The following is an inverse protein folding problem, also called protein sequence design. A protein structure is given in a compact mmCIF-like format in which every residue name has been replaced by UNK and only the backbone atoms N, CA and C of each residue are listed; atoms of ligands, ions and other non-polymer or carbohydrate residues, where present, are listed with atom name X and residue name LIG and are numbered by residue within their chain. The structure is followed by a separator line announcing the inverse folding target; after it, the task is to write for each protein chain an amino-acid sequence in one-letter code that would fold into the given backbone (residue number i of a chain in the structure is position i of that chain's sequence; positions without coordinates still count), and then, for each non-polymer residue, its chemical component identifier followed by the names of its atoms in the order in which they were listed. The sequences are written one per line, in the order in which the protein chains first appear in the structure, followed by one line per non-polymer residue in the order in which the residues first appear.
data_IF_234226015566
#
_entry.id   IF_234226015566
#
_cell.length_a   1.000
_cell.length_b   1.000
_cell.length_c   1.000
_cell.angle_alpha   90.00
_cell.angle_beta   90.00
_cell.angle_gamma   90.00
#
_symmetry.space_group_name_H-M   'P 1'
#
loop_
_entity.id
_entity.type
_entity.pdbx_description
1 polymer ?
#
# COMPACT_ATOMS: atom_id res chain seq x y z
N UNK A 1 62.39 59.83 -51.08
CA UNK A 1 61.31 60.26 -51.53
C UNK A 1 60.33 59.78 -50.16
N UNK A 2 59.67 60.92 -50.02
CA UNK A 2 58.41 61.05 -48.75
C UNK A 2 58.69 60.77 -47.78
N UNK A 3 58.96 61.61 -46.88
CA UNK A 3 58.47 62.77 -45.32
C UNK A 3 56.83 62.24 -45.07
N UNK A 4 56.65 62.68 -43.86
CA UNK A 4 57.19 62.96 -42.58
C UNK A 4 55.56 63.36 -41.62
N UNK A 5 55.53 62.73 -40.69
CA UNK A 5 54.09 63.68 -39.84
C UNK A 5 53.95 63.19 -37.96
N UNK A 6 55.47 63.44 -37.37
CA UNK A 6 54.62 63.86 -35.87
C UNK A 6 54.02 63.48 -35.25
N UNK A 7 54.40 63.03 -34.20
CA UNK A 7 53.45 62.76 -32.92
C UNK A 7 53.39 64.37 -31.94
N UNK A 8 52.10 64.39 -31.42
CA UNK A 8 51.99 64.98 -29.94
C UNK A 8 51.08 63.96 -28.89
N UNK A 9 51.34 64.16 -27.78
CA UNK A 9 50.21 63.96 -26.70
C UNK A 9 49.62 64.28 -26.46
N UNK A 10 48.27 63.69 -25.76
CA UNK A 10 47.48 64.64 -24.24
C UNK A 10 46.72 63.51 -23.75
N UNK A 11 46.94 63.69 -22.39
CA UNK A 11 45.90 62.60 -21.57
C UNK A 11 44.59 63.08 -21.23
N UNK A 12 43.69 62.75 -20.54
CA UNK A 12 42.53 62.68 -19.82
C UNK A 12 41.14 63.79 -20.04
N UNK A 13 40.39 63.14 -19.85
CA UNK A 13 39.17 63.62 -19.24
C UNK A 13 38.00 62.71 -19.87
N UNK A 14 37.07 62.16 -18.88
CA UNK A 14 36.10 60.87 -19.24
C UNK A 14 34.50 61.65 -19.11
N UNK A 15 33.52 61.87 -20.09
CA UNK A 15 32.70 62.59 -20.41
C UNK A 15 31.71 61.55 -20.51
N UNK A 16 30.20 61.92 -19.70
CA UNK A 16 29.07 60.80 -20.10
C UNK A 16 28.16 61.31 -21.09
N UNK A 17 27.88 60.66 -21.75
CA UNK A 17 26.43 61.05 -22.53
C UNK A 17 26.04 59.56 -22.71
N UNK A 18 24.92 58.78 -22.19
CA UNK A 18 23.40 59.23 -22.29
C UNK A 18 22.86 59.55 -23.66
N UNK A 19 21.97 58.62 -24.24
CA UNK A 19 20.53 58.75 -24.58
C UNK A 19 20.24 59.48 -26.19
N UNK A 20 20.56 58.39 -27.22
CA UNK A 20 20.87 58.51 -28.57
C UNK A 20 19.68 57.69 -29.28
N UNK A 21 18.73 56.87 -28.15
CA UNK A 21 17.46 55.92 -28.44
C UNK A 21 15.88 56.87 -28.53
N UNK A 22 16.00 57.80 -28.22
CA UNK A 22 14.95 58.54 -28.24
C UNK A 22 14.19 59.80 -29.28
N UNK A 23 14.68 59.65 -30.42
CA UNK A 23 14.63 60.09 -31.53
C UNK A 23 13.95 59.63 -32.38
N UNK A 24 13.29 58.30 -32.10
CA UNK A 24 12.89 57.89 -33.87
C UNK A 24 11.56 57.01 -33.54
N UNK A 25 11.40 57.49 -32.26
CA UNK A 25 9.76 57.25 -32.19
C UNK A 25 8.49 58.44 -31.75
N UNK A 26 7.71 59.34 -32.58
CA UNK A 26 7.10 60.43 -31.77
C UNK A 26 6.44 60.01 -31.02
N UNK A 27 5.32 60.88 -30.79
CA UNK A 27 4.94 61.56 -29.36
C UNK A 27 3.20 60.65 -29.40
N UNK A 28 2.81 59.91 -30.18
CA UNK A 28 1.88 59.53 -30.87
C UNK A 28 1.21 57.63 -30.99
N UNK A 29 2.26 57.04 -29.70
CA UNK A 29 1.56 55.90 -29.12
C UNK A 29 1.46 55.37 -27.90
N UNK A 30 0.29 55.94 -27.28
CA UNK A 30 -0.38 55.94 -25.88
C UNK A 30 -0.60 54.50 -25.55
N UNK A 31 0.25 54.42 -24.20
CA UNK A 31 0.24 53.35 -23.54
C UNK A 31 -0.98 52.39 -23.32
N UNK A 32 -0.80 51.17 -23.61
CA UNK A 32 -1.56 50.37 -23.40
C UNK A 32 -1.36 49.41 -22.17
N UNK A 33 -1.88 49.38 -20.89
CA UNK A 33 -1.66 49.04 -20.38
C UNK A 33 -1.19 47.31 -19.98
N UNK A 34 -0.21 46.87 -20.00
CA UNK A 34 0.03 45.81 -19.71
C UNK A 34 -0.21 45.12 -18.61
N UNK A 35 -0.96 44.95 -18.13
CA UNK A 35 -1.65 44.42 -17.14
C UNK A 35 -1.41 42.68 -16.82
N UNK A 36 -0.79 42.44 -16.23
CA UNK A 36 -0.76 40.77 -15.49
C UNK A 36 0.63 40.71 -16.29
N UNK A 37 2.09 40.35 -15.46
CA UNK A 37 3.56 39.67 -15.48
C UNK A 37 3.69 38.95 -13.89
N UNK A 38 2.71 39.15 -12.84
CA UNK A 38 3.12 38.66 -11.79
C UNK A 38 2.84 37.08 -11.45
N UNK A 39 1.88 36.76 -12.47
CA UNK A 39 0.94 35.12 -12.29
C UNK A 39 1.96 34.27 -12.90
N UNK A 40 2.58 34.23 -13.68
CA UNK A 40 3.55 32.88 -14.46
C UNK A 40 4.62 32.86 -13.36
N UNK A 41 5.30 33.69 -13.21
CA UNK A 41 6.67 33.26 -11.98
C UNK A 41 6.33 32.29 -11.14
N UNK A 42 4.85 32.60 -9.83
CA UNK A 42 4.25 31.60 -9.33
C UNK A 42 4.14 29.94 -9.82
N UNK A 43 3.24 29.75 -11.00
CA UNK A 43 3.29 28.79 -11.33
C UNK A 43 4.30 27.93 -11.72
N UNK A 44 5.52 28.66 -12.60
CA UNK A 44 6.86 27.99 -13.08
C UNK A 44 7.57 27.60 -11.49
N UNK A 45 7.54 28.79 -10.97
CA UNK A 45 8.18 28.28 -9.47
C UNK A 45 7.57 27.18 -8.30
N UNK A 46 6.32 27.51 -8.43
CA UNK A 46 5.11 26.31 -8.13
C UNK A 46 5.49 24.71 -8.43
N UNK A 47 5.25 24.54 -10.02
CA UNK A 47 5.19 23.31 -10.60
C UNK A 47 7.01 22.73 -10.46
N UNK A 48 8.30 23.56 -10.48
CA UNK A 48 9.59 22.98 -9.68
C UNK A 48 9.62 22.13 -8.74
N UNK A 49 8.70 23.06 -7.93
CA UNK A 49 8.82 22.71 -6.61
C UNK A 49 8.03 21.37 -6.36
N UNK A 50 6.89 21.38 -6.83
CA UNK A 50 6.41 19.96 -6.78
C UNK A 50 6.82 19.11 -7.29
N UNK A 51 7.60 19.46 -8.86
CA UNK A 51 8.28 18.27 -9.09
C UNK A 51 9.65 17.39 -8.42
N UNK A 52 10.09 18.86 -7.96
CA UNK A 52 11.09 18.08 -6.99
C UNK A 52 10.80 17.58 -5.88
N UNK A 53 9.58 18.10 -5.29
CA UNK A 53 9.68 16.90 -4.10
C UNK A 53 8.91 15.76 -4.80
N UNK A 54 8.01 15.65 -5.82
CA UNK A 54 7.68 14.25 -6.21
C UNK A 54 9.00 13.61 -6.43
N UNK A 55 10.22 14.12 -6.97
CA UNK A 55 11.81 13.48 -7.43
C UNK A 55 12.16 12.98 -6.17
N UNK A 56 12.14 14.35 -5.61
CA UNK A 56 12.67 14.13 -3.81
C UNK A 56 11.40 12.78 -3.02
N UNK A 57 10.11 12.05 -2.95
CA UNK A 57 9.70 11.23 -3.07
C UNK A 57 10.13 10.26 -3.19
N UNK A 58 10.06 10.16 -4.75
CA UNK A 58 11.13 8.97 -5.35
C UNK A 58 11.52 8.36 -5.27
N UNK A 59 12.89 9.58 -5.24
CA UNK A 59 14.66 8.97 -4.97
C UNK A 59 13.67 8.72 -3.54
N UNK A 60 13.29 9.30 -2.38
CA UNK A 60 13.29 8.68 -1.56
C UNK A 60 13.09 7.23 -0.80
N UNK A 61 11.83 6.95 -1.76
CA UNK A 61 11.41 5.73 -1.73
C UNK A 61 12.73 4.68 -2.69
N UNK A 62 13.13 5.09 -3.34
CA UNK A 62 14.39 4.53 -3.51
C UNK A 62 15.36 4.55 -3.07
N UNK A 63 15.79 5.39 -2.09
CA UNK A 63 16.95 5.78 -1.02
C UNK A 63 16.15 4.60 -0.01
N UNK A 64 15.42 4.69 0.60
CA UNK A 64 15.17 4.24 1.59
C UNK A 64 14.56 2.39 1.13
N UNK A 65 14.63 2.07 -0.08
CA UNK A 65 14.87 0.81 -0.61
C UNK A 65 16.23 0.48 -0.74
N UNK A 66 17.66 1.64 -0.70
CA UNK A 66 18.78 1.10 -0.48
C UNK A 66 19.26 1.07 0.40
N UNK A 67 18.94 1.45 1.96
CA UNK A 67 19.49 1.86 3.06
C UNK A 67 18.42 0.59 3.47
N UNK A 68 18.25 -0.53 3.56
CA UNK A 68 17.44 -1.39 3.44
C UNK A 68 18.38 -2.49 3.14
N UNK A 69 20.10 -2.36 2.69
CA UNK A 69 20.80 -3.19 2.21
C UNK A 69 21.60 -2.46 1.57
N UNK A 70 22.94 -2.32 2.16
CA UNK A 70 24.33 -2.71 1.56
C UNK A 70 24.62 -3.91 2.36
N UNK A 71 24.21 -4.58 0.48
CA UNK A 71 24.36 -6.27 0.73
C UNK A 71 23.28 -7.01 0.35
N UNK A 72 21.84 -5.89 -0.40
CA UNK A 72 20.68 -6.94 -0.58
C UNK A 72 20.22 -7.50 -2.09
N UNK A 73 20.37 -8.72 -1.34
CA UNK A 73 19.71 -9.84 -2.14
C UNK A 73 18.95 -10.89 -1.82
N UNK A 74 18.91 -11.39 -0.35
CA UNK A 74 18.40 -11.96 0.69
C UNK A 74 17.36 -11.73 1.24
N UNK A 75 16.46 -12.63 1.04
CA UNK A 75 14.72 -12.55 1.66
C UNK A 75 14.85 -12.18 3.13
N UNK A 76 14.63 -11.56 3.49
CA UNK A 76 14.34 -11.35 5.44
C UNK A 76 13.11 -11.49 6.30
N UNK A 77 12.41 -12.77 6.09
CA UNK A 77 11.04 -12.65 6.86
C UNK A 77 10.94 -11.93 8.37
N UNK A 78 11.69 -12.40 9.14
CA UNK A 78 11.76 -11.38 10.58
C UNK A 78 12.08 -10.31 10.59
N UNK A 79 12.67 -9.37 9.41
CA UNK A 79 12.33 -7.89 9.48
C UNK A 79 10.99 -7.36 8.78
N UNK A 80 10.50 -8.32 7.81
CA UNK A 80 9.20 -8.18 7.60
C UNK A 80 7.82 -8.33 8.11
N UNK A 81 8.47 -9.21 8.91
CA UNK A 81 7.54 -9.03 10.89
C UNK A 81 8.05 -8.26 11.76
N UNK A 82 8.78 -7.76 11.70
CA UNK A 82 9.54 -6.28 13.27
C UNK A 82 8.28 -5.50 12.22
N UNK A 83 8.77 -4.93 11.27
CA UNK A 83 7.78 -4.15 10.47
C UNK A 83 6.51 -4.35 10.65
N UNK A 84 5.95 -5.20 10.32
CA UNK A 84 4.87 -5.93 10.27
C UNK A 84 3.97 -5.36 12.17
N UNK A 85 4.63 -5.91 12.76
CA UNK A 85 4.47 -5.68 14.30
C UNK A 85 4.63 -4.32 14.80
N UNK A 86 4.98 -3.27 14.32
CA UNK A 86 5.27 -2.23 14.55
C UNK A 86 4.10 -1.13 14.04
N UNK A 87 3.03 -1.79 12.66
CA UNK A 87 2.36 -1.09 12.18
C UNK A 87 1.00 -1.72 12.92
N UNK A 88 0.65 -3.17 13.27
CA UNK A 88 -0.15 -3.50 13.61
C UNK A 88 -0.62 -3.60 15.58
N UNK A 89 0.65 -3.38 16.34
CA UNK A 89 0.78 -3.66 17.83
C UNK A 89 -0.38 -2.08 18.12
N UNK A 90 -0.48 -1.52 17.45
CA UNK A 90 -1.31 -0.01 17.82
C UNK A 90 -2.58 0.09 17.02
N UNK A 91 -3.05 -0.77 16.74
CA UNK A 91 -4.61 -1.20 15.82
C UNK A 91 -5.27 -1.50 16.64
N UNK A 92 -6.33 -0.70 16.93
CA UNK A 92 -7.50 -0.72 17.79
C UNK A 92 -8.13 -1.96 17.51
N UNK A 93 -8.13 -3.16 18.83
CA UNK A 93 -8.86 -4.40 19.05
C UNK A 93 -8.11 -5.38 18.49
N UNK A 94 -6.38 -5.34 18.49
CA UNK A 94 -5.69 -6.49 18.84
C UNK A 94 -5.24 -6.73 20.14
N UNK A 95 -5.14 -7.71 20.56
CA UNK A 95 -4.77 -8.26 21.61
C UNK A 95 -3.43 -8.99 21.55
N UNK A 96 -2.93 -9.53 20.82
CA UNK A 96 -2.06 -10.54 20.14
C UNK A 96 -1.01 -10.63 19.18
N UNK A 97 -0.29 -10.77 18.68
CA UNK A 97 0.48 -11.13 17.35
C UNK A 97 1.31 -12.22 17.91
N UNK A 98 1.33 -13.43 16.56
CA UNK A 98 1.73 -14.49 17.23
C UNK A 98 2.65 -14.56 15.63
N UNK A 99 4.49 -14.91 15.57
CA UNK A 99 4.68 -15.28 14.87
C UNK A 99 5.44 -16.64 14.55
N UNK A 100 5.30 -17.09 13.54
CA UNK A 100 5.51 -18.63 13.00
C UNK A 100 6.32 -18.64 11.95
N UNK A 101 7.29 -20.11 11.85
CA UNK A 101 8.38 -20.27 11.58
C UNK A 101 8.07 -19.85 9.58
N UNK A 102 8.37 -19.00 8.68
CA UNK A 102 8.79 -18.31 7.71
C UNK A 102 8.71 -19.84 6.66
N UNK A 103 7.66 -19.99 5.68
CA UNK A 103 7.87 -20.91 4.77
C UNK A 103 8.43 -20.37 3.65
N UNK A 104 9.25 -21.12 3.28
CA UNK A 104 10.07 -20.85 1.95
C UNK A 104 8.91 -21.08 0.47
N UNK A 105 8.85 -20.42 -0.23
CA UNK A 105 8.25 -20.55 -1.85
C UNK A 105 9.24 -20.59 -2.85
N UNK A 106 10.33 -20.36 -2.29
CA UNK A 106 11.38 -20.06 -3.68
C UNK A 106 12.66 -20.05 -3.40
N UNK A 107 13.15 -19.95 -4.56
CA UNK A 107 14.79 -19.69 -4.10
C UNK A 107 15.34 -18.44 -3.35
N UNK A 108 14.88 -17.14 -3.53
CA UNK A 108 14.60 -16.45 -3.19
C UNK A 108 13.27 -15.31 -2.47
N UNK A 109 12.64 -16.16 -1.97
CA UNK A 109 11.10 -16.07 -1.65
C UNK A 109 10.34 -16.83 -0.62
N UNK A 110 9.93 -16.28 0.60
CA UNK A 110 9.02 -16.68 1.96
C UNK A 110 8.06 -16.16 1.96
N UNK A 111 7.11 -16.93 2.37
CA UNK A 111 5.88 -16.16 3.19
C UNK A 111 6.49 -16.15 4.45
N UNK A 112 6.41 -14.90 5.29
CA UNK A 112 6.45 -14.58 6.65
C UNK A 112 4.76 -14.72 7.34
N UNK A 113 4.84 -15.69 8.56
CA UNK A 113 3.40 -15.89 8.94
C UNK A 113 3.77 -15.13 9.93
N UNK A 114 2.41 -14.80 10.29
CA UNK A 114 1.77 -13.81 11.22
C UNK A 114 0.35 -14.57 11.44
N UNK A 115 -0.44 -14.60 13.35
CA UNK A 115 -1.74 -14.55 13.58
C UNK A 115 -1.66 -13.80 14.71
N UNK A 116 -3.08 -12.66 13.97
CA UNK A 116 -3.27 -11.78 15.19
C UNK A 116 -4.97 -11.78 15.61
N UNK A 117 -4.20 -11.82 16.81
CA UNK A 117 -5.03 -11.98 17.45
C UNK A 117 -6.05 -11.08 18.07
N UNK A 118 -7.84 -10.68 17.34
CA UNK A 118 -8.24 -9.72 18.12
C UNK A 118 -9.42 -9.66 19.00
N UNK A 119 -9.62 -8.71 19.61
CA UNK A 119 -10.52 -8.67 20.36
C UNK A 119 -12.03 -9.67 20.03
N UNK A 120 -12.98 -10.11 20.36
CA UNK A 120 -13.84 -11.29 20.54
C UNK A 120 -14.95 -10.30 20.43
N UNK A 121 -14.74 -9.45 21.12
CA UNK A 121 -16.30 -8.10 21.42
C UNK A 121 -16.08 -7.16 20.23
N UNK A 122 -15.10 -7.08 19.38
CA UNK A 122 -15.49 -6.10 18.41
C UNK A 122 -16.78 -6.20 17.33
N UNK A 123 -17.20 -5.35 17.22
CA UNK A 123 -18.72 -5.09 16.30
C UNK A 123 -18.08 -5.01 14.81
N UNK A 124 -19.16 -5.16 13.62
CA UNK A 124 -19.02 -5.85 12.48
C UNK A 124 -18.19 -4.46 11.95
N UNK A 125 -18.75 -3.18 12.44
CA UNK A 125 -18.00 -2.27 11.62
C UNK A 125 -16.06 -2.04 12.29
N UNK A 126 -15.56 -2.16 13.38
CA UNK A 126 -14.45 -2.30 14.18
C UNK A 126 -13.65 -3.59 12.98
N UNK A 127 -14.32 -4.55 13.20
CA UNK A 127 -13.68 -5.78 12.47
C UNK A 127 -13.37 -6.04 11.16
N UNK A 128 -14.40 -5.26 10.39
CA UNK A 128 -14.11 -4.77 8.82
C UNK A 128 -12.83 -4.13 9.00
N UNK A 129 -12.79 -2.78 9.72
CA UNK A 129 -11.62 -1.63 9.70
C UNK A 129 -10.15 -2.30 10.01
N UNK A 130 -10.42 -3.50 10.97
CA UNK A 130 -9.16 -3.94 11.72
C UNK A 130 -8.90 -4.76 10.52
N UNK A 131 -9.61 -5.90 9.98
CA UNK A 131 -9.53 -6.66 9.10
C UNK A 131 -8.42 -5.72 7.40
N UNK A 132 -9.30 -4.28 7.13
CA UNK A 132 -8.40 -3.86 6.25
C UNK A 132 -7.05 -3.17 6.62
N UNK A 133 -6.80 -2.56 7.81
CA UNK A 133 -5.69 -2.18 8.55
C UNK A 133 -4.32 -2.83 8.72
N UNK A 134 -5.08 -4.57 8.80
CA UNK A 134 -4.05 -6.17 8.85
C UNK A 134 -3.44 -5.97 7.15
N UNK A 135 -4.70 -6.15 6.53
CA UNK A 135 -4.34 -6.15 5.15
C UNK A 135 -3.43 -5.71 4.23
N UNK A 136 -3.16 -3.96 4.87
CA UNK A 136 -2.92 -2.67 4.02
C UNK A 136 -1.36 -2.96 5.07
N UNK A 137 -1.04 -3.19 6.73
CA UNK A 137 -0.19 -3.49 7.23
C UNK A 137 0.51 -4.60 6.63
N UNK A 138 0.55 -5.89 5.96
CA UNK A 138 1.05 -6.79 5.49
C UNK A 138 1.43 -6.68 3.92
N UNK A 139 0.66 -5.53 2.73
CA UNK A 139 1.25 -5.30 2.05
C UNK A 139 2.40 -4.17 2.20
N UNK A 140 2.55 -3.01 2.86
CA UNK A 140 3.89 -2.19 3.21
C UNK A 140 4.33 -2.92 4.06
N UNK A 141 4.57 -3.94 4.66
CA UNK A 141 5.87 -4.83 5.79
C UNK A 141 6.49 -6.16 4.65
N UNK A 142 5.71 -6.29 3.31
CA UNK A 142 6.72 -7.12 2.72
C UNK A 142 7.39 -6.92 1.78
N UNK A 143 8.47 -7.10 0.86
CA UNK A 143 9.31 -6.59 -0.31
C UNK A 143 10.11 -7.73 -0.02
N UNK A 144 11.22 -7.39 -1.51
CA UNK A 144 13.05 -8.21 -1.62
C UNK A 144 12.59 -9.78 -1.26
N UNK A 145 11.35 -10.20 -2.05
CA UNK A 145 10.92 -11.59 -2.04
C UNK A 145 9.79 -11.94 -0.76
N UNK A 146 9.95 -11.49 0.16
CA UNK A 146 9.07 -11.87 1.68
C UNK A 146 8.09 -11.33 0.71
N UNK A 147 6.47 -11.95 1.31
CA UNK A 147 5.53 -11.50 1.23
C UNK A 147 5.02 -11.83 2.78
N UNK A 148 4.10 -10.98 3.08
CA UNK A 148 3.44 -11.22 5.03
C UNK A 148 2.10 -11.99 4.75
N UNK A 149 2.01 -12.54 5.34
CA UNK A 149 0.78 -13.89 5.20
C UNK A 149 0.27 -14.06 6.97
N UNK A 150 -1.01 -13.53 7.73
CA UNK A 150 -1.73 -13.46 8.08
C UNK A 150 -3.01 -14.40 8.47
N UNK A 151 -2.98 -14.87 9.63
CA UNK A 151 -4.76 -15.31 10.01
C UNK A 151 -5.38 -14.55 10.89
N UNK A 152 -6.30 -13.81 10.65
CA UNK A 152 -6.66 -12.74 11.46
C UNK A 152 -7.83 -13.67 12.29
N UNK A 153 -7.74 -13.81 13.71
CA UNK A 153 -8.24 -14.98 14.91
C UNK A 153 -9.15 -13.63 15.59
N UNK A 154 -10.46 -13.90 15.55
CA UNK A 154 -11.26 -12.74 15.39
C UNK A 154 -12.55 -13.58 16.30
N UNK A 155 -11.96 -14.52 17.08
CA UNK A 155 -13.02 -15.38 18.13
C UNK A 155 -13.52 -16.77 17.47
N UNK A 156 -14.67 -16.68 16.97
CA UNK A 156 -14.99 -17.65 16.25
C UNK A 156 -15.25 -17.76 14.90
N UNK A 157 -14.44 -16.30 14.09
CA UNK A 157 -13.98 -16.05 12.80
C UNK A 157 -12.75 -16.36 12.57
N UNK A 158 -12.12 -17.09 11.56
CA UNK A 158 -10.56 -17.24 11.51
C UNK A 158 -10.59 -16.72 9.73
N UNK A 159 -9.91 -15.67 9.68
CA UNK A 159 -9.52 -14.92 8.34
C UNK A 159 -8.12 -15.07 7.79
N UNK A 160 -8.01 -15.58 6.63
CA UNK A 160 -6.45 -15.36 5.71
C UNK A 160 -6.61 -13.86 5.13
N UNK A 161 -5.57 -13.43 5.55
CA UNK A 161 -5.71 -12.10 5.37
C UNK A 161 -3.84 -11.93 4.78
N UNK A 162 -3.65 -11.31 3.35
CA UNK A 162 -2.52 -11.08 2.61
C UNK A 162 -2.75 -9.37 2.49
N UNK A 163 -2.01 -8.70 1.75
CA UNK A 163 -1.97 -7.46 0.79
C UNK A 163 -2.87 -7.19 -0.03
N UNK A 164 -3.75 -8.10 -0.28
CA UNK A 164 -5.45 -8.54 -1.10
C UNK A 164 -6.45 -7.60 -0.44
N UNK A 165 -6.36 -6.76 -0.35
CA UNK A 165 -7.34 -6.24 0.71
C UNK A 165 -8.80 -6.63 0.37
N UNK A 166 -9.08 -6.25 -1.23
CA UNK A 166 -10.10 -6.73 -1.27
C UNK A 166 -10.95 -8.20 -1.42
N UNK A 167 -9.95 -9.11 -1.12
CA UNK A 167 -9.93 -10.83 -1.06
C UNK A 167 -9.95 -11.01 0.19
N UNK A 168 -9.22 -10.33 1.16
CA UNK A 168 -9.59 -10.14 2.82
C UNK A 168 -11.11 -9.70 3.11
N UNK A 169 -11.73 -8.75 2.60
CA UNK A 169 -12.71 -8.13 2.60
C UNK A 169 -14.14 -9.33 2.02
N UNK A 170 -14.11 -9.75 1.22
CA UNK A 170 -14.64 -10.74 0.56
C UNK A 170 -14.30 -12.33 1.55
N UNK A 171 -13.32 -12.30 2.03
CA UNK A 171 -13.29 -13.65 3.22
C UNK A 171 -13.99 -13.31 4.46
N UNK A 172 -13.83 -12.07 5.22
CA UNK A 172 -14.30 -11.59 6.20
C UNK A 172 -16.01 -11.41 6.28
N UNK A 173 -16.37 -11.04 4.43
CA UNK A 173 -18.08 -10.69 4.31
C UNK A 173 -18.69 -12.31 4.21
N UNK A 174 -18.03 -12.93 3.92
CA UNK A 174 -18.24 -14.51 3.47
C UNK A 174 -18.45 -15.07 5.11
N UNK A 175 -17.51 -14.99 6.06
CA UNK A 175 -17.43 -15.27 7.32
C UNK A 175 -18.24 -15.27 8.15
N UNK A 176 -18.63 -13.59 8.43
CA UNK A 176 -20.40 -13.07 8.65
C UNK A 176 -21.25 -14.00 8.01
N UNK A 177 -21.55 -13.94 7.02
CA UNK A 177 -22.33 -14.64 5.96
C UNK A 177 -22.69 -16.30 6.95
N UNK A 178 -21.55 -16.83 7.02
CA UNK A 178 -21.84 -18.64 7.28
C UNK A 178 -21.81 -18.11 8.45
N UNK A 179 -21.35 -17.22 9.71
CA UNK A 179 -21.36 -17.27 11.23
C UNK A 179 -23.17 -17.06 11.61
N UNK A 180 -23.90 -16.74 10.66
CA UNK A 180 -25.24 -16.36 11.18
C UNK A 180 -26.10 -17.23 10.88
N UNK A 181 -25.24 -18.49 10.12
CA UNK A 181 -26.20 -19.72 9.41
C UNK A 181 -26.11 -20.25 11.22
N UNK A 182 -28.05 -21.03 10.97
CA UNK A 182 -28.35 -21.37 12.17
C UNK A 182 -27.53 -22.92 12.39
N UNK A 183 -27.05 -23.39 13.93
CA UNK A 183 -26.26 -24.22 13.55
C UNK A 183 -24.79 -24.12 13.29
N UNK A 184 -24.31 -23.37 12.77
CA UNK A 184 -22.64 -23.11 12.84
C UNK A 184 -22.12 -22.07 14.42
N UNK A 185 -21.02 -22.75 14.48
CA UNK A 185 -20.00 -22.19 15.36
C UNK A 185 -18.95 -21.58 15.73
N UNK A 186 -18.22 -22.19 14.17
CA UNK A 186 -17.00 -21.03 13.81
C UNK A 186 -16.91 -21.25 12.37
N UNK A 187 -16.08 -20.34 12.04
CA UNK A 187 -15.88 -20.44 10.48
C UNK A 187 -14.25 -19.93 10.48
N UNK A 188 -13.63 -20.84 9.56
CA UNK A 188 -12.48 -20.18 9.21
C UNK A 188 -12.61 -20.19 7.38
N UNK A 189 -12.20 -18.88 6.95
CA UNK A 189 -12.04 -18.74 4.99
C UNK A 189 -10.65 -18.00 5.31
N UNK A 190 -9.92 -19.40 4.77
CA UNK A 190 -8.46 -18.73 4.55
C UNK A 190 -8.39 -19.99 3.40
N UNK A 191 -6.83 -20.02 2.90
CA UNK A 191 -6.40 -21.50 2.53
C UNK A 191 -6.15 -22.45 3.29
N UNK A 192 -6.10 -23.73 2.46
CA UNK A 192 -5.71 -24.78 3.31
C UNK A 192 -4.65 -24.82 4.11
N UNK A 193 -5.22 -25.36 5.45
CA UNK A 193 -4.03 -25.38 6.57
C UNK A 193 -2.58 -26.29 5.82
N UNK A 194 -1.63 -25.62 5.84
CA UNK A 194 -0.60 -26.34 5.45
C UNK A 194 -0.48 -26.05 4.18
N UNK A 195 -1.20 -25.47 3.36
CA UNK A 195 -1.21 -24.72 1.69
C UNK A 195 -0.56 -23.74 1.89
N UNK A 196 -0.21 -23.54 0.03
CA UNK A 196 0.34 -22.41 0.09
C UNK A 196 -0.69 -21.32 0.06
N UNK A 197 -0.54 -20.11 0.99
CA UNK A 197 -1.34 -18.61 0.58
C UNK A 197 -1.64 -17.69 -0.81
N UNK A 198 -2.62 -18.13 -1.12
CA UNK A 198 -3.37 -17.88 -2.12
C UNK A 198 -4.66 -17.26 -1.94
N UNK A 199 -4.88 -16.03 -3.20
CA UNK A 199 -5.56 -15.14 -3.15
C UNK A 199 -6.40 -15.73 -4.29
N UNK A 200 -6.74 -16.45 -5.05
CA UNK A 200 -7.27 -16.95 -5.86
C UNK A 200 -8.53 -17.47 -6.03
N UNK A 201 -9.93 -17.58 -6.06
CA UNK A 201 -10.77 -18.14 -5.83
C UNK A 201 -10.76 -19.55 -5.67
N UNK A 202 -10.18 -20.16 -6.56
CA UNK A 202 -10.45 -21.92 -6.33
C UNK A 202 -9.34 -22.39 -5.15
N UNK A 203 -8.44 -21.46 -4.95
CA UNK A 203 -7.58 -21.93 -4.24
C UNK A 203 -7.87 -21.67 -1.98
N UNK A 204 -8.93 -21.49 -2.09
CA UNK A 204 -10.08 -20.99 -0.68
C UNK A 204 -10.74 -21.98 -0.48
N UNK A 205 -10.06 -22.54 1.05
CA UNK A 205 -10.43 -23.41 2.02
C UNK A 205 -11.54 -22.87 3.03
N UNK A 206 -12.93 -23.44 2.99
CA UNK A 206 -13.54 -22.93 3.60
C UNK A 206 -13.99 -23.86 5.19
N UNK A 207 -13.79 -23.58 5.85
CA UNK A 207 -13.94 -24.30 7.36
C UNK A 207 -15.41 -24.15 7.81
N UNK A 208 -16.25 -24.78 8.28
CA UNK A 208 -17.60 -24.66 9.40
C UNK A 208 -17.92 -25.66 9.99
N UNK A 209 -17.74 -25.02 11.24
CA UNK A 209 -17.50 -26.25 12.52
C UNK A 209 -19.27 -25.83 12.93
N UNK A 210 -19.80 -27.32 13.06
CA UNK A 210 -21.31 -27.07 13.69
C UNK A 210 -21.21 -28.32 15.05
N UNK A 211 -21.93 -28.04 15.89
CA UNK A 211 -22.68 -28.75 16.94
C UNK A 211 -23.83 -30.31 16.60
N UNK A 212 -24.42 -29.56 15.31
CA UNK A 212 -25.48 -30.82 14.58
C UNK A 212 -24.71 -31.97 14.25
N UNK A 213 -25.32 -33.31 14.48
CA UNK A 213 -25.35 -34.46 14.13
C UNK A 213 -26.51 -34.84 12.91
N UNK A 214 -26.44 -35.86 11.63
CA UNK A 214 -26.92 -36.43 10.99
C UNK A 214 -28.10 -35.79 10.16
N UNK A 215 -29.01 -35.58 10.32
CA UNK A 215 -30.05 -34.60 9.34
C UNK A 215 -29.93 -33.69 9.34
N UNK A 216 -29.31 -32.43 10.24
CA UNK A 216 -29.39 -31.42 10.57
C UNK A 216 -28.08 -30.59 9.72
N UNK A 217 -26.98 -32.22 9.63
CA UNK A 217 -25.66 -31.52 8.55
C UNK A 217 -25.99 -31.06 7.79
N UNK A 218 -26.36 -31.70 6.35
CA UNK A 218 -26.81 -31.29 5.17
C UNK A 218 -27.45 -30.46 4.41
N UNK A 219 -28.02 -30.07 5.23
CA UNK A 219 -28.65 -28.23 5.20
C UNK A 219 -27.70 -27.30 5.34
N UNK A 220 -26.81 -27.88 6.61
CA UNK A 220 -25.78 -26.49 6.58
C UNK A 220 -25.13 -26.51 5.48
N UNK A 221 -24.30 -28.03 5.26
CA UNK A 221 -23.47 -28.26 4.20
C UNK A 221 -24.00 -27.50 2.66
N UNK A 222 -25.15 -27.98 2.33
CA UNK A 222 -25.97 -27.22 1.13
C UNK A 222 -25.78 -25.91 1.00
N UNK A 223 -26.30 -25.39 2.59
CA UNK A 223 -26.06 -23.78 2.42
C UNK A 223 -24.91 -22.99 2.32
N UNK A 224 -23.86 -23.70 3.28
CA UNK A 224 -22.47 -23.24 3.21
C UNK A 224 -21.87 -23.27 1.73
N UNK A 225 -21.82 -24.38 1.45
CA UNK A 225 -21.42 -24.70 -0.17
C UNK A 225 -22.22 -23.58 -1.38
N UNK A 226 -23.53 -23.23 -0.87
CA UNK A 226 -24.30 -22.21 -2.11
C UNK A 226 -23.22 -21.04 -1.98
N UNK A 227 -23.01 -20.26 -0.50
CA UNK A 227 -22.77 -18.98 -0.17
C UNK A 227 -21.09 -18.53 -0.37
N UNK A 228 -20.30 -20.24 -0.45
CA UNK A 228 -19.33 -19.83 -0.89
C UNK A 228 -18.98 -19.65 -1.74
N UNK A 229 -19.73 -20.64 -2.90
CA UNK A 229 -19.30 -20.68 -4.30
C UNK A 229 -19.73 -19.40 -5.08
N UNK A 230 -20.74 -18.30 -4.07
CA UNK A 230 -21.15 -17.48 -5.03
C UNK A 230 -20.36 -16.30 -4.80
N UNK A 231 -18.83 -16.44 -3.84
CA UNK A 231 -18.02 -15.08 -3.15
C UNK A 231 -17.02 -15.89 -4.25
N UNK A 232 -16.02 -17.12 -4.06
CA UNK A 232 -15.49 -17.97 -4.52
C UNK A 232 -15.90 -19.24 -5.22
N UNK A 233 -15.95 -18.68 -6.52
CA UNK A 233 -16.10 -20.05 -7.44
C UNK A 233 -15.27 -21.57 -7.09
N UNK A 234 -15.52 -22.12 -6.74
CA UNK A 234 -14.47 -23.64 -7.09
C UNK A 234 -13.39 -23.42 -6.03
N UNK A 235 -13.77 -22.90 -4.90
CA UNK A 235 -13.41 -23.09 -3.26
C UNK A 235 -14.15 -24.58 -2.80
N UNK A 236 -12.81 -24.76 -2.05
CA UNK A 236 -12.85 -26.02 -0.81
C UNK A 236 -14.00 -25.70 0.17
N UNK A 237 -15.32 -26.79 0.41
CA UNK A 237 -15.86 -26.45 1.21
C UNK A 237 -15.70 -27.38 2.11
N UNK A 238 -15.79 -27.47 3.97
CA UNK A 238 -15.80 -28.70 5.17
C UNK A 238 -16.66 -28.32 5.70
N UNK A 239 -17.45 -29.00 6.03
CA UNK A 239 -18.39 -29.04 7.46
C UNK A 239 -18.14 -29.88 8.45
N UNK A 240 -17.42 -29.57 9.46
CA UNK A 240 -17.09 -30.63 10.88
C UNK A 240 -17.98 -30.67 11.78
N UNK A 241 -18.80 -31.47 11.80
CA UNK A 241 -19.46 -32.00 12.79
C UNK A 241 -18.59 -32.41 13.51
N UNK A 242 -19.32 -32.07 15.17
CA UNK A 242 -18.66 -32.94 16.42
C UNK A 242 -19.08 -34.02 16.69
N UNK A 243 -17.87 -35.21 16.68
CA UNK A 243 -18.86 -36.47 16.58
C UNK A 243 -20.00 -36.66 17.98
#
# INVERSE_FOLDING_TARGET
MSDDGTSRHGRHAPDPSDDDLDRVFGPETASIPTRTRARTWFVIGGSVLVVAAVIAVVLGSIIGSVQNGIGGVFPRPDVALDRFDTRVDDLPGVIEVRHHAPAKTGFASYDAVATVRADPSLDRAARRDLVAAISRAADESGGNGVRVVVIADLGSLQIGVTGAGEVAAKRLALADTLDRIGGVTAVRCSWERGGDPSDTARDQSIVVRTPGRGAAVPPIVSRVTEETQKVFPGADVQVIARK
#
